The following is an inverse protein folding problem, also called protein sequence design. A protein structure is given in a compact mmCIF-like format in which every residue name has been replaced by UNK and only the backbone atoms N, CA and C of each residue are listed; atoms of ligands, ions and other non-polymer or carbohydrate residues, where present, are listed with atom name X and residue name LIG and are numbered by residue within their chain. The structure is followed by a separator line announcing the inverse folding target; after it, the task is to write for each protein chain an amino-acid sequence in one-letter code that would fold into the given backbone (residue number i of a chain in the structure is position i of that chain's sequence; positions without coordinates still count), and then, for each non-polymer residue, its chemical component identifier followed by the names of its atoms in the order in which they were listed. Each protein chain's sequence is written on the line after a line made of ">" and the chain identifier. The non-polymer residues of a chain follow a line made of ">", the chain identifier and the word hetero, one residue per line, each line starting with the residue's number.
data_IF_943776716855
#
_entry.id   IF_943776716855
#
_cell.length_a   1.000
_cell.length_b   1.000
_cell.length_c   1.000
_cell.angle_alpha   90.00
_cell.angle_beta   90.00
_cell.angle_gamma   90.00
#
_symmetry.space_group_name_H-M   'P 1'
#
loop_
_entity.id
_entity.type
_entity.pdbx_description
1 polymer ?
#
# COMPACT_ATOMS: atom_id res chain seq x y z
N UNK A 1 -9.60 1.22 9.29
CA UNK A 1 -10.18 3.16 8.41
C UNK A 1 -10.37 2.44 7.25
N UNK A 2 -11.71 2.82 6.37
CA UNK A 2 -11.93 2.14 5.07
C UNK A 2 -10.87 2.88 4.06
N UNK A 3 -9.96 2.10 3.07
CA UNK A 3 -8.99 2.39 1.86
C UNK A 3 -9.99 3.43 1.06
N UNK A 4 -10.90 2.50 0.46
CA UNK A 4 -12.37 3.51 -0.11
C UNK A 4 -12.44 4.85 -0.24
N UNK A 5 -12.70 5.08 1.52
CA UNK A 5 -12.46 6.90 1.78
C UNK A 5 -11.30 7.15 1.60
N UNK A 6 -10.20 6.64 1.85
CA UNK A 6 -8.86 7.39 1.74
C UNK A 6 -8.44 7.68 0.03
N UNK A 7 -8.79 6.32 -0.70
CA UNK A 7 -9.09 6.51 -2.26
C UNK A 7 -9.89 7.58 -3.17
N UNK A 8 -11.13 7.66 -2.67
CA UNK A 8 -11.86 8.41 -3.23
C UNK A 8 -11.47 9.62 -2.68
N UNK A 9 -11.53 10.04 -1.20
CA UNK A 9 -10.81 11.68 -0.94
C UNK A 9 -9.24 11.74 -1.63
N UNK A 10 -8.34 10.69 -1.80
CA UNK A 10 -7.24 11.04 -2.36
C UNK A 10 -7.84 11.93 -4.03
N UNK A 11 -8.40 10.74 -4.76
CA UNK A 11 -8.56 11.51 -6.13
C UNK A 11 -9.62 13.17 -5.58
N UNK A 12 -10.17 13.46 -4.97
CA UNK A 12 -10.52 14.14 -4.60
C UNK A 12 -9.97 15.54 -4.34
N UNK A 13 -8.96 14.85 -3.45
CA UNK A 13 -7.81 16.14 -3.26
C UNK A 13 -6.61 16.68 -4.09
N UNK A 14 -6.44 15.43 -4.99
CA UNK A 14 -5.58 15.60 -6.23
C UNK A 14 -6.33 16.54 -7.44
N UNK A 15 -7.66 16.55 -7.75
CA UNK A 15 -8.86 17.29 -8.79
C UNK A 15 -8.80 18.83 -8.18
N UNK A 16 -8.34 19.00 -6.82
CA UNK A 16 -8.58 20.56 -6.07
C UNK A 16 -7.08 20.81 -6.05
N UNK A 17 -5.86 20.49 -6.62
CA UNK A 17 -4.68 21.20 -7.05
C UNK A 17 -4.60 21.57 -8.47
N UNK A 18 -5.03 23.15 -8.81
CA UNK A 18 -4.85 23.67 -9.84
C UNK A 18 -3.68 23.77 -10.63
N UNK A 19 -3.13 24.10 -11.67
CA UNK A 19 -2.03 23.76 -12.67
C UNK A 19 -1.21 24.82 -12.19
N UNK A 20 0.10 24.11 -12.00
CA UNK A 20 1.19 24.81 -12.50
C UNK A 20 2.63 24.19 -12.49
N UNK A 21 2.78 24.11 -13.57
CA UNK A 21 4.06 23.72 -14.62
C UNK A 21 5.31 22.78 -13.88
N UNK A 22 5.50 21.62 -14.43
CA UNK A 22 6.30 21.03 -15.11
C UNK A 22 6.84 19.80 -14.88
N UNK A 23 7.17 19.32 -16.25
CA UNK A 23 7.09 17.29 -16.32
C UNK A 23 6.11 16.50 -15.58
N UNK A 24 4.57 16.54 -16.57
CA UNK A 24 4.00 15.28 -16.10
C UNK A 24 4.20 13.51 -16.18
N UNK A 25 4.81 13.51 -15.17
CA UNK A 25 4.90 11.78 -14.81
C UNK A 25 3.13 11.38 -14.73
N UNK A 26 3.12 10.27 -15.28
CA UNK A 26 1.60 9.82 -15.79
C UNK A 26 0.80 10.42 -14.12
N UNK A 27 -0.24 11.15 -14.09
CA UNK A 27 -0.85 11.76 -13.14
C UNK A 27 -1.42 10.44 -11.96
N UNK A 28 -1.90 9.24 -12.43
CA UNK A 28 -1.98 7.74 -12.14
C UNK A 28 -0.96 7.53 -11.32
N UNK A 29 0.17 7.54 -11.99
CA UNK A 29 1.21 6.37 -11.28
C UNK A 29 1.60 7.67 -10.08
N UNK A 30 1.38 8.93 -10.26
CA UNK A 30 1.66 9.60 -8.71
C UNK A 30 0.88 9.45 -7.64
N UNK A 31 -0.51 8.99 -8.30
CA UNK A 31 -1.51 8.94 -6.96
C UNK A 31 -1.34 7.64 -6.28
N UNK A 32 -0.53 6.64 -7.28
CA UNK A 32 -0.93 5.42 -6.60
C UNK A 32 0.00 5.50 -5.82
N UNK A 33 1.69 5.64 -5.90
CA UNK A 33 2.74 6.32 -5.21
C UNK A 33 2.71 6.65 -4.07
N UNK A 34 1.94 7.82 -3.96
CA UNK A 34 0.97 8.54 -2.74
C UNK A 34 -0.07 7.74 -1.59
N UNK A 35 -0.68 7.00 -2.42
CA UNK A 35 -1.45 6.15 -1.15
C UNK A 35 -0.34 5.09 -0.95
N UNK A 36 0.60 4.33 -1.76
CA UNK A 36 1.62 3.24 -1.12
C UNK A 36 2.55 3.76 -0.12
N UNK A 37 2.89 5.16 -0.35
CA UNK A 37 3.74 6.15 0.64
C UNK A 37 2.95 6.36 2.09
N UNK A 38 1.55 6.59 1.84
CA UNK A 38 0.56 6.82 2.78
C UNK A 38 0.46 5.06 4.10
N UNK A 39 0.69 4.18 2.75
CA UNK A 39 -0.06 2.69 3.54
C UNK A 39 1.41 2.51 4.31
N UNK A 40 2.52 2.53 3.98
CA UNK A 40 4.16 2.67 3.72
C UNK A 40 4.04 3.26 5.62
N UNK A 41 3.66 4.35 5.49
CA UNK A 41 3.40 5.14 6.92
C UNK A 41 2.94 3.81 7.93
N UNK A 42 1.68 3.34 7.88
CA UNK A 42 0.96 2.59 8.19
C UNK A 42 1.64 1.32 9.20
N UNK A 43 2.08 0.75 8.10
CA UNK A 43 2.99 -0.46 7.89
C UNK A 43 4.34 -0.49 8.93
N UNK A 44 4.70 0.80 8.66
CA UNK A 44 6.13 1.43 9.40
C UNK A 44 5.67 0.82 10.89
N UNK A 45 4.37 1.45 11.91
CA UNK A 45 4.35 2.09 12.81
C UNK A 45 3.09 0.62 13.15
N UNK A 46 2.97 -0.54 12.53
CA UNK A 46 2.89 -1.88 12.93
C UNK A 46 3.81 -2.60 13.35
N UNK A 47 4.68 -2.29 12.63
CA UNK A 47 5.89 -3.47 12.53
C UNK A 47 7.04 -3.03 13.57
N UNK A 48 6.93 -1.84 13.57
CA UNK A 48 8.05 -0.95 15.01
C UNK A 48 7.32 -1.54 16.19
N UNK A 49 6.11 -2.36 16.31
CA UNK A 49 5.30 -2.81 17.18
C UNK A 49 5.93 -3.71 17.89
N UNK A 50 6.26 -4.48 16.97
CA UNK A 50 7.32 -6.35 16.71
C UNK A 50 8.61 -6.15 17.54
N UNK A 51 9.27 -4.83 17.68
CA UNK A 51 10.73 -4.90 17.97
C UNK A 51 10.70 -3.74 19.43
N UNK A 52 12.00 -3.93 19.79
CA UNK A 52 12.61 -3.22 20.70
C UNK A 52 13.64 -2.35 20.18
N UNK A 53 14.17 -3.26 19.12
CA UNK A 53 15.33 -3.03 18.76
C UNK A 53 15.67 -1.24 18.48
N UNK A 54 16.67 -0.56 18.98
CA UNK A 54 16.83 0.96 18.30
C UNK A 54 17.14 0.91 16.97
N UNK A 55 18.27 0.07 16.54
CA UNK A 55 18.51 0.00 14.95
C UNK A 55 17.32 -0.21 14.14
N UNK A 56 16.41 -1.17 14.86
CA UNK A 56 15.31 -1.65 13.88
C UNK A 56 14.75 -0.50 13.99
N UNK A 57 14.03 0.28 14.92
CA UNK A 57 13.08 1.55 14.92
C UNK A 57 13.77 2.57 14.30
N UNK A 58 14.85 2.72 14.17
CA UNK A 58 15.04 3.91 13.24
C UNK A 58 15.14 3.30 11.72
N UNK A 59 15.45 2.08 11.33
CA UNK A 59 15.65 1.70 10.08
C UNK A 59 13.89 1.86 9.19
N UNK A 60 13.00 2.56 10.00
CA UNK A 60 11.24 2.80 9.60
C UNK A 60 11.07 4.26 9.18
N UNK A 61 12.01 5.25 9.79
CA UNK A 61 11.96 6.21 10.21
C UNK A 61 12.56 7.61 9.21
N UNK A 62 12.06 8.61 8.50
CA UNK A 62 12.58 9.01 7.68
C UNK A 62 12.28 10.35 8.15
N UNK A 63 12.76 11.84 7.97
CA UNK A 63 12.30 13.05 8.06
C UNK A 63 12.16 13.79 7.02
N UNK A 64 12.26 13.57 5.45
CA UNK A 64 11.51 13.69 4.42
C UNK A 64 10.08 14.10 4.39
N UNK A 65 9.76 15.43 4.33
CA UNK A 65 8.07 15.70 4.06
C UNK A 65 8.06 16.15 2.59
N UNK A 66 9.51 16.69 1.96
CA UNK A 66 9.01 17.27 0.91
C UNK A 66 9.15 16.31 -0.51
N UNK A 67 9.15 15.34 -0.09
CA UNK A 67 8.86 14.18 -1.46
C UNK A 67 7.27 14.30 -1.47
N UNK A 68 7.31 14.05 -3.57
CA UNK A 68 5.97 14.21 -4.12
C UNK A 68 5.39 13.20 -3.60
N UNK A 69 5.34 12.23 -3.30
CA UNK A 69 5.09 10.39 -2.87
C UNK A 69 3.97 11.27 -1.26
N UNK A 70 5.34 12.08 -0.17
CA UNK A 70 4.30 12.24 0.49
C UNK A 70 3.10 13.33 0.87
N UNK A 71 2.76 13.79 -0.52
CA UNK A 71 1.71 14.90 -0.39
C UNK A 71 -0.02 14.38 -0.05
N UNK A 72 0.02 12.85 0.29
CA UNK A 72 -1.17 12.77 0.69
C UNK A 72 -0.92 12.23 2.62
N UNK A 73 0.35 12.08 2.38
CA UNK A 73 1.04 11.91 4.11
C UNK A 73 0.71 13.54 4.47
N UNK A 74 1.10 14.13 3.71
CA UNK A 74 1.48 16.03 4.60
C UNK A 74 -0.26 16.28 4.65
N UNK A 75 -1.40 15.65 3.59
CA UNK A 75 -2.59 16.19 3.74
C UNK A 75 -3.10 15.38 4.64
N UNK A 76 -2.94 14.89 5.32
CA UNK A 76 -3.57 13.29 6.26
C UNK A 76 -3.41 13.52 7.53
N UNK A 77 -1.76 13.92 7.39
CA UNK A 77 -1.10 13.91 8.99
C UNK A 77 -1.90 14.60 9.63
N UNK A 78 -1.90 15.04 10.69
CA UNK A 78 -2.05 15.41 12.33
C UNK A 78 -1.08 15.43 13.12
N UNK A 79 -0.08 15.04 12.62
CA UNK A 79 1.12 14.90 13.37
C UNK A 79 1.74 13.77 13.99
N UNK A 80 0.85 12.84 13.82
CA UNK A 80 1.30 11.73 13.87
C UNK A 80 1.72 10.25 13.39
N UNK A 81 1.80 10.75 11.92
CA UNK A 81 1.48 9.82 10.35
C UNK A 81 3.18 9.49 10.63
N UNK A 82 4.10 8.69 10.05
CA UNK A 82 5.47 8.44 9.75
C UNK A 82 5.83 8.30 8.61
N UNK A 83 6.46 9.36 8.34
CA UNK A 83 7.67 9.25 6.96
C UNK A 83 8.17 8.27 6.75
N UNK A 84 8.10 7.46 5.88
CA UNK A 84 8.93 5.85 5.90
C UNK A 84 10.10 5.99 5.17
N UNK A 85 11.28 5.33 5.92
CA UNK A 85 12.43 5.51 5.07
C UNK A 85 12.51 4.61 3.83
N UNK A 86 12.68 5.80 2.77
CA UNK A 86 12.62 5.36 1.52
C UNK A 86 13.39 4.10 1.04
N UNK A 87 13.90 3.33 1.59
CA UNK A 87 14.47 1.98 0.90
C UNK A 87 13.40 0.95 1.61
N UNK A 88 12.44 1.40 2.85
CA UNK A 88 11.36 0.43 3.08
C UNK A 88 10.16 0.62 1.67
N UNK A 89 10.21 2.16 1.66
CA UNK A 89 9.38 2.26 0.68
C UNK A 89 9.19 1.48 -0.46
N UNK A 90 10.27 1.52 -1.39
CA UNK A 90 10.52 0.62 -2.47
C UNK A 90 10.20 -0.73 -2.30
N UNK A 91 10.93 -1.04 -0.89
CA UNK A 91 10.33 -2.67 -0.53
C UNK A 91 8.90 -3.01 -0.57
N UNK A 92 8.23 -2.10 0.18
CA UNK A 92 6.96 -1.83 -0.20
C UNK A 92 5.91 -1.78 -1.91
N UNK A 93 6.93 -1.06 -2.25
CA UNK A 93 6.16 -0.72 -3.85
C UNK A 93 6.84 -2.14 -4.56
N UNK A 94 7.44 -2.67 -4.79
CA UNK A 94 8.07 -3.97 -5.15
C UNK A 94 6.80 -4.87 -4.66
N UNK A 95 6.46 -5.43 -3.47
CA UNK A 95 6.11 -6.54 -2.74
C UNK A 95 4.32 -6.33 -3.86
N UNK A 96 3.89 -4.78 -3.33
CA UNK A 96 2.92 -4.11 -4.32
C UNK A 96 2.79 -4.98 -5.54
N UNK A 97 3.61 -4.48 -6.57
CA UNK A 97 3.44 -5.01 -7.87
C UNK A 97 3.68 -6.05 -8.04
N UNK A 98 4.59 -7.12 -7.08
CA UNK A 98 4.23 -9.18 -6.88
C UNK A 98 3.01 -9.33 -7.08
N UNK A 99 2.34 -8.53 -6.08
CA UNK A 99 0.63 -8.67 -5.40
C UNK A 99 -0.33 -8.14 -6.62
N UNK A 100 -0.04 -7.26 -7.27
CA UNK A 100 -0.62 -6.87 -8.37
C UNK A 100 -0.90 -7.95 -9.51
N UNK A 101 0.45 -8.67 -9.84
CA UNK A 101 0.78 -9.44 -10.72
C UNK A 101 0.20 -10.64 -10.53
N UNK A 102 0.24 -11.16 -9.24
CA UNK A 102 -0.71 -12.58 -8.77
C UNK A 102 -1.71 -12.30 -7.62
N UNK A 103 -3.03 -11.51 -8.01
CA UNK A 103 -3.70 -11.12 -7.12
C UNK A 103 -4.87 -12.21 -7.39
N UNK A 104 -4.89 -12.68 -8.20
CA UNK A 104 -6.09 -13.76 -9.01
C UNK A 104 -5.54 -14.65 -8.75
N UNK A 105 -3.87 -15.50 -8.43
CA UNK A 105 -3.87 -16.95 -8.16
C UNK A 105 -3.97 -17.37 -6.63
N UNK A 106 -4.49 -18.28 -6.42
CA UNK A 106 -4.68 -19.74 -5.16
C UNK A 106 -3.27 -19.18 -4.52
N UNK A 107 -2.19 -19.03 -5.15
CA UNK A 107 -0.96 -18.99 -4.27
C UNK A 107 -0.33 -17.95 -4.32
N UNK A 108 -1.18 -16.36 -4.46
CA UNK A 108 -0.59 -15.54 -4.17
C UNK A 108 0.52 -14.98 -3.49
N UNK A 109 0.28 -15.63 -1.98
CA UNK A 109 1.44 -14.94 -0.97
C UNK A 109 2.69 -15.76 -1.41
N UNK A 110 2.75 -17.03 -1.36
CA UNK A 110 4.31 -17.27 -2.20
C UNK A 110 4.45 -16.65 -3.22
N UNK A 111 4.21 -16.49 -4.28
CA UNK A 111 4.13 -15.86 -5.65
C UNK A 111 4.69 -14.29 -5.70
N UNK A 112 4.02 -13.89 -4.49
CA UNK A 112 4.41 -12.55 -4.13
C UNK A 112 5.98 -12.64 -3.99
N UNK A 113 6.37 -13.66 -3.06
CA UNK A 113 7.30 -13.78 -2.09
C UNK A 113 8.58 -13.58 -3.34
N UNK A 114 8.18 -14.77 -4.14
CA UNK A 114 9.36 -15.44 -4.76
C UNK A 114 9.37 -14.10 -5.85
N UNK A 115 8.13 -13.49 -6.71
CA UNK A 115 9.03 -11.84 -7.21
C UNK A 115 9.72 -11.27 -6.69
N UNK A 116 9.79 -10.88 -4.91
CA UNK A 116 10.27 -10.11 -4.50
C UNK A 116 11.80 -10.44 -4.78
N UNK A 117 11.88 -11.83 -4.04
CA UNK A 117 13.23 -12.35 -4.02
C UNK A 117 14.36 -12.61 -5.24
N UNK A 118 13.77 -13.00 -6.12
CA UNK A 118 14.17 -13.09 -7.81
C UNK A 118 14.41 -11.71 -7.99
N UNK A 119 13.44 -10.75 -8.87
CA UNK A 119 13.47 -9.51 -9.12
C UNK A 119 14.19 -8.19 -8.87
N UNK A 120 14.48 -8.89 -7.19
CA UNK A 120 14.02 -7.09 -6.11
C UNK A 120 15.16 -7.71 -4.79
N UNK A 121 16.11 -8.92 -5.30
CA UNK A 121 16.98 -9.16 -3.97
C UNK A 121 17.40 -8.33 -3.24
N UNK A 122 17.99 -6.90 -3.65
CA UNK A 122 19.17 -5.88 -3.72
C UNK A 122 18.28 -5.13 -2.50
N UNK A 123 16.27 -5.11 -2.70
CA UNK A 123 16.06 -4.87 -1.23
C UNK A 123 15.91 -5.51 -0.19
N UNK A 124 16.20 -6.82 -0.09
CA UNK A 124 16.44 -7.78 0.87
C UNK A 124 17.02 -7.24 2.15
N UNK A 125 17.86 -6.04 1.71
CA UNK A 125 18.61 -5.37 3.09
C UNK A 125 18.35 -4.62 4.40
N UNK A 126 19.07 -5.11 5.02
CA UNK A 126 18.51 -4.63 6.53
C UNK A 126 19.13 -4.04 7.09
N UNK A 127 19.37 -2.95 8.02
CA UNK A 127 20.55 -2.76 8.77
C UNK A 127 20.97 -3.22 10.10
N UNK A 128 20.01 -4.25 10.77
CA UNK A 128 20.29 -4.89 12.24
C UNK A 128 20.19 -6.60 11.36
N UNK A 129 21.44 -6.90 11.60
CA UNK A 129 21.82 -8.34 11.68
C UNK A 129 21.17 -9.12 12.61
N UNK A 130 20.87 -8.92 13.73
CA UNK A 130 20.12 -9.74 14.59
C UNK A 130 18.82 -10.19 13.99
N UNK A 131 17.68 -8.85 13.93
CA UNK A 131 16.83 -9.00 13.88
C UNK A 131 16.38 -8.83 12.24
N UNK A 132 17.07 -9.04 11.06
CA UNK A 132 16.79 -8.69 9.96
C UNK A 132 15.76 -9.70 9.11
N UNK A 133 15.88 -11.45 9.61
CA UNK A 133 15.31 -12.07 9.09
C UNK A 133 13.67 -12.02 9.94
N UNK A 134 13.29 -11.84 11.27
CA UNK A 134 12.47 -11.75 11.89
C UNK A 134 11.48 -10.72 11.13
N UNK A 135 12.18 -9.46 11.38
CA UNK A 135 11.70 -8.07 10.56
C UNK A 135 11.21 -8.28 9.05
N UNK A 136 12.04 -9.04 8.46
CA UNK A 136 12.02 -8.98 6.57
C UNK A 136 10.57 -10.00 6.96
N UNK A 137 10.59 -11.07 7.64
CA UNK A 137 9.24 -12.23 7.31
C UNK A 137 7.70 -11.47 7.84
N UNK A 138 8.09 -10.46 8.96
CA UNK A 138 7.04 -9.68 10.05
C UNK A 138 6.34 -9.01 8.51
N UNK A 139 7.31 -8.12 7.81
CA UNK A 139 7.07 -6.84 6.97
C UNK A 139 5.86 -7.69 5.58
N UNK A 140 6.78 -9.18 4.87
CA UNK A 140 5.85 -9.93 4.04
C UNK A 140 4.73 -10.42 4.63
N UNK A 141 4.58 -10.87 5.23
CA UNK A 141 3.64 -11.69 6.04
C UNK A 141 2.45 -10.51 6.43
N UNK A 142 2.96 -9.16 7.33
CA UNK A 142 2.03 -8.39 7.41
C UNK A 142 1.47 -7.24 6.29
N UNK A 143 2.26 -6.94 5.69
CA UNK A 143 1.14 -6.28 4.31
C UNK A 143 0.97 -7.00 3.05
N UNK A 144 1.35 -8.50 2.89
CA UNK A 144 0.81 -9.29 1.96
C UNK A 144 -0.47 -10.10 2.02
N UNK A 145 -0.71 -10.09 3.68
CA UNK A 145 -1.93 -10.59 4.66
C UNK A 145 -3.04 -9.12 4.22
N UNK A 146 -2.57 -8.13 4.78
CA UNK A 146 -3.26 -7.01 4.70
C UNK A 146 -3.81 -6.54 3.24
N UNK A 147 -3.21 -7.03 2.00
CA UNK A 147 -3.56 -6.24 0.88
C UNK A 147 -4.42 -7.82 0.37
N UNK A 148 -4.47 -9.54 0.88
CA UNK A 148 -5.53 -10.24 0.05
C UNK A 148 -6.52 -10.29 0.95
N UNK A 149 -6.47 -9.22 2.40
CA UNK A 149 -7.93 -9.14 3.36
C UNK A 149 -8.54 -7.84 2.47
N UNK A 150 -7.70 -6.78 1.84
CA UNK A 150 -7.93 -5.87 1.02
C UNK A 150 -8.62 -5.95 0.11
N UNK A 151 -7.92 -7.16 -0.87
CA UNK A 151 -8.86 -7.12 -2.07
C UNK A 151 -9.63 -7.82 -2.22
N UNK A 152 -10.46 -8.94 -1.00
CA UNK A 152 -11.46 -9.55 -0.75
C UNK A 152 -12.07 -8.69 -0.93
N UNK A 153 -12.30 -7.78 0.15
CA UNK A 153 -13.48 -7.40 0.75
C UNK A 153 -13.65 -6.28 -0.88
N UNK A 154 -13.38 -6.06 -1.34
CA UNK A 154 -13.26 -5.11 -2.84
C UNK A 154 -14.20 -5.94 -3.45
N UNK A 155 -13.73 -7.01 -3.57
CA UNK A 155 -14.23 -8.34 -4.72
C UNK A 155 -15.60 -8.71 -3.97
N UNK A 156 -15.83 -9.09 -2.92
CA UNK A 156 -16.80 -9.52 -2.27
C UNK A 156 -18.05 -8.29 -2.75
N UNK A 157 -17.95 -6.68 -2.49
CA UNK A 157 -18.49 -5.48 -2.53
C UNK A 157 -18.99 -5.78 -3.87
N UNK A 158 -18.20 -5.66 -5.14
CA UNK A 158 -18.52 -6.11 -6.45
C UNK A 158 -19.33 -7.06 -7.07
N UNK A 159 -19.14 -8.02 -6.06
CA UNK A 159 -20.39 -9.34 -6.56
C UNK A 159 -21.70 -8.72 -5.95
N UNK A 160 -21.55 -8.44 -4.51
CA UNK A 160 -22.66 -7.83 -3.84
C UNK A 160 -23.42 -7.02 -4.79
N UNK A 161 -23.15 -6.20 -5.16
CA UNK A 161 -23.33 -4.94 -6.39
C UNK A 161 -23.91 -5.39 -7.63
N UNK A 162 -23.52 -5.99 -8.09
CA UNK A 162 -23.58 -7.18 -9.50
C UNK A 162 -24.81 -7.14 -9.13
N UNK A 163 -25.13 -8.42 -7.86
CA UNK A 163 -26.10 -9.00 -7.64
C UNK A 163 -27.44 -8.33 -7.18
N UNK A 164 -27.19 -7.08 -6.47
CA UNK A 164 -28.23 -6.49 -6.27
C UNK A 164 -28.87 -5.91 -7.48
N UNK A 165 -28.15 -5.36 -8.74
CA UNK A 165 -28.48 -4.90 -9.91
C UNK A 165 -29.07 -5.94 -10.46
N UNK A 166 -29.12 -7.34 -10.80
CA UNK A 166 -30.19 -7.89 -11.16
C UNK A 166 -30.64 -8.29 -10.64
N UNK A 167 -31.18 -8.34 -9.28
CA UNK A 167 -32.18 -8.61 -8.88
C UNK A 167 -33.72 -7.36 -9.02
N UNK A 168 -32.56 -6.46 -9.02
CA UNK A 168 -33.17 -5.20 -9.83
C UNK A 168 -34.33 -5.64 -11.56
N UNK A 169 -33.79 -6.10 -12.19
CA UNK A 169 -33.84 -5.64 -13.43
C UNK A 169 -34.74 -6.99 -13.66
N UNK A 170 -34.68 -8.02 -12.99
CA UNK A 170 -35.38 -9.12 -12.71
C UNK A 170 -36.98 -9.01 -12.17
N UNK A 171 -36.83 -8.14 -11.47
CA UNK A 171 -38.73 -7.27 -11.13
C UNK A 171 -39.04 -6.57 -11.97
N UNK A 172 -38.45 -6.23 -13.22
CA UNK A 172 -38.98 -5.14 -14.36
C UNK A 172 -39.38 -5.50 -15.39
N UNK A 173 -38.83 -7.14 -15.54
CA UNK A 173 -39.67 -7.91 -16.49
C UNK A 173 -41.16 -8.37 -16.47
N UNK A 174 -42.10 -8.10 -16.65
CA UNK A 174 -43.90 -8.58 -16.31
C UNK A 174 -43.65 -9.69 -16.65
N UNK A 175 -43.39 -10.77 -15.86
CA UNK A 175 -43.43 -12.48 -16.54
C UNK A 175 -45.17 -12.71 -16.58
#
# INVERSE_FOLDING_TARGET
>A
MRLEVVVDRAKLAIDSMGDSVKKKPNLTQCAKECVLYYICGYVSKQIQKHTKCNVCLSAFKDWDAQLPEAALTNLKTKGYLLYPYKHFFKLIMAIEEGFVKFAQDPEVFNKTIDYVIIEHNNLLTFPCNIHKTEIMTTIFQYYITMRMNQYTLIQNKEVKQKSFKKKKLSKLVST
#
